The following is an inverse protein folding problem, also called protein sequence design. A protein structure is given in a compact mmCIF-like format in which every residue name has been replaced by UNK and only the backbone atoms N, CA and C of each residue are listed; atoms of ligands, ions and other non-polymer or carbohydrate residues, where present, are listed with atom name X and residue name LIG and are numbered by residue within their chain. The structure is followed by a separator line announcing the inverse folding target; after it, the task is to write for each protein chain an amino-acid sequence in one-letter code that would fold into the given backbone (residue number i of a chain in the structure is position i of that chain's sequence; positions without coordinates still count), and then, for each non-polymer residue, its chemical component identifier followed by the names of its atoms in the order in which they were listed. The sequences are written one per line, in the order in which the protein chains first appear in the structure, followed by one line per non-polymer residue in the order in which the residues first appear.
data_IF_375792705873
#
_entry.id   IF_375792705873
#
_cell.length_a   1.000
_cell.length_b   1.000
_cell.length_c   1.000
_cell.angle_alpha   90.00
_cell.angle_beta   90.00
_cell.angle_gamma   90.00
#
_symmetry.space_group_name_H-M   'P 1'
#
loop_
_entity.id
_entity.type
_entity.pdbx_description
1 polymer ?
#
# COMPACT_ATOMS: atom_id res chain seq x y z
N UNK A 1 25.55 -10.69 -2.10
CA UNK A 1 23.96 -10.93 -2.09
C UNK A 1 23.17 -9.53 -2.76
N UNK A 2 21.84 -9.37 -3.17
CA UNK A 2 21.54 -8.81 -3.65
C UNK A 2 20.53 -7.73 -2.45
N UNK A 3 20.74 -6.78 -2.63
CA UNK A 3 19.81 -5.80 -1.58
C UNK A 3 18.52 -5.56 -2.37
N UNK A 4 17.06 -6.07 -2.75
CA UNK A 4 16.27 -6.11 -3.31
C UNK A 4 15.27 -4.76 -3.47
N UNK A 5 16.02 -3.88 -2.17
CA UNK A 5 15.29 -2.82 -2.50
C UNK A 5 16.04 -1.73 -3.12
N UNK A 6 16.75 -2.06 -3.58
CA UNK A 6 17.78 -1.29 -4.76
C UNK A 6 18.32 -1.87 -5.86
N UNK A 7 18.19 -2.98 -6.10
CA UNK A 7 18.81 -3.83 -6.99
C UNK A 7 20.58 -3.93 -6.43
N UNK A 8 21.27 -3.47 -6.00
CA UNK A 8 22.86 -3.41 -5.91
C UNK A 8 23.46 -4.28 -5.03
N UNK A 9 24.25 -4.92 -5.13
CA UNK A 9 24.89 -5.66 -4.01
C UNK A 9 25.26 -4.81 -2.83
N UNK A 10 24.78 -5.95 -1.47
CA UNK A 10 25.62 -5.66 -0.26
C UNK A 10 26.60 -6.31 -0.35
N UNK A 11 27.44 -5.22 0.06
CA UNK A 11 29.24 -6.05 0.31
C UNK A 11 29.27 -6.68 1.68
N UNK A 12 29.95 -7.78 2.04
CA UNK A 12 30.03 -8.82 3.17
C UNK A 12 30.58 -7.52 4.61
N UNK A 13 31.18 -6.76 4.38
CA UNK A 13 31.57 -5.86 5.32
C UNK A 13 30.79 -4.76 5.84
N UNK A 14 30.04 -4.72 5.28
CA UNK A 14 29.05 -2.78 5.61
C UNK A 14 28.17 -4.08 6.69
N UNK A 15 27.96 -3.06 6.89
CA UNK A 15 26.61 -2.74 7.80
C UNK A 15 25.22 -3.37 7.35
N UNK A 16 24.32 -4.38 7.46
CA UNK A 16 23.27 -4.45 6.70
C UNK A 16 21.86 -4.40 7.80
N UNK A 17 21.05 -4.11 6.94
CA UNK A 17 19.63 -3.65 7.75
C UNK A 17 18.52 -5.08 7.43
N UNK A 18 17.83 -5.57 8.10
CA UNK A 18 16.81 -6.39 8.10
C UNK A 18 15.60 -6.43 8.27
N UNK A 19 14.84 -6.03 7.27
CA UNK A 19 13.89 -5.31 6.64
C UNK A 19 12.72 -6.73 6.57
N UNK A 20 11.81 -5.91 7.27
CA UNK A 20 10.33 -7.42 8.04
C UNK A 20 9.89 -8.08 6.57
N UNK A 21 9.25 -8.68 6.17
CA UNK A 21 8.69 -9.46 4.79
C UNK A 21 7.16 -8.88 5.02
N UNK A 22 7.00 -8.65 6.20
CA UNK A 22 5.93 -7.73 6.60
C UNK A 22 6.20 -6.76 7.68
N UNK A 23 5.46 -5.71 7.05
CA UNK A 23 6.20 -4.29 7.89
C UNK A 23 5.34 -4.34 9.30
N UNK A 24 6.16 -4.22 10.47
CA UNK A 24 5.57 -4.21 11.77
C UNK A 24 4.21 -3.30 12.00
N UNK A 25 4.09 -2.33 11.52
CA UNK A 25 3.06 -1.75 11.06
C UNK A 25 1.15 -2.29 10.81
N UNK A 26 1.51 -3.54 10.41
CA UNK A 26 0.56 -3.99 10.28
C UNK A 26 0.06 -5.40 11.17
N UNK A 27 1.01 -5.44 12.28
CA UNK A 27 1.02 -6.37 13.61
C UNK A 27 1.10 -5.59 14.73
N UNK A 28 -0.23 -5.68 14.87
CA UNK A 28 -0.42 -5.12 16.44
C UNK A 28 -0.10 -5.73 17.50
N UNK A 29 -0.16 -7.31 17.29
CA UNK A 29 0.64 -7.59 18.55
C UNK A 29 1.90 -8.44 18.19
N UNK A 30 2.78 -8.94 19.85
CA UNK A 30 3.97 -8.82 20.06
C UNK A 30 4.43 -9.85 18.47
N UNK A 31 5.31 -10.19 18.00
CA UNK A 31 5.73 -10.92 17.55
C UNK A 31 6.59 -12.27 17.87
N UNK A 32 6.28 -13.19 18.70
CA UNK A 32 7.30 -13.96 17.86
C UNK A 32 6.40 -15.49 17.91
N UNK A 33 6.81 -16.13 16.98
CA UNK A 33 6.48 -17.62 16.18
C UNK A 33 4.89 -18.01 16.95
N UNK A 34 3.83 -17.19 16.80
CA UNK A 34 2.36 -17.23 18.11
C UNK A 34 1.76 -18.42 17.09
N UNK A 35 1.61 -19.73 17.46
CA UNK A 35 0.56 -20.92 17.01
C UNK A 35 -0.31 -20.28 16.11
N UNK A 36 -0.74 -20.46 15.06
CA UNK A 36 -2.13 -19.98 13.95
C UNK A 36 -1.64 -19.19 13.19
N UNK A 37 -0.64 -18.58 13.23
CA UNK A 37 0.02 -17.51 12.77
C UNK A 37 1.15 -17.67 11.30
N UNK A 38 1.39 -16.88 10.66
CA UNK A 38 2.68 -17.00 9.87
C UNK A 38 3.32 -15.97 10.42
N UNK A 39 5.15 -16.16 10.00
CA UNK A 39 5.80 -15.59 10.37
C UNK A 39 6.70 -15.73 9.15
N UNK A 40 6.91 -13.88 8.11
CA UNK A 40 7.56 -14.12 6.81
C UNK A 40 8.98 -13.80 7.42
N UNK A 41 9.95 -13.19 8.28
CA UNK A 41 10.94 -13.07 8.64
C UNK A 41 11.33 -11.92 8.09
N UNK A 42 12.82 -11.77 8.63
CA UNK A 42 13.53 -10.54 7.62
C UNK A 42 13.97 -10.96 6.41
N UNK A 43 14.45 -9.71 5.27
CA UNK A 43 15.46 -10.37 4.59
C UNK A 43 16.05 -8.69 4.53
N UNK A 44 17.21 -9.10 4.03
CA UNK A 44 18.85 -7.94 4.54
C UNK A 44 18.81 -7.05 3.31
N UNK A 45 18.80 -5.97 3.33
CA UNK A 45 19.04 -5.04 2.62
C UNK A 45 19.76 -4.11 3.40
N UNK A 46 20.59 -3.02 2.31
CA UNK A 46 21.48 -1.94 2.60
C UNK A 46 20.64 -0.54 3.64
N UNK A 47 21.20 -0.39 4.66
CA UNK A 47 20.72 0.44 5.58
C UNK A 47 19.72 1.56 5.73
N UNK A 48 20.64 2.39 4.56
CA UNK A 48 19.53 3.97 4.25
C UNK A 48 18.47 3.58 2.80
N UNK A 49 18.31 1.91 2.49
CA UNK A 49 17.80 1.51 1.32
C UNK A 49 16.31 1.45 2.33
N UNK A 50 16.15 0.71 3.96
CA UNK A 50 15.15 0.22 4.76
C UNK A 50 14.97 1.65 5.28
N UNK A 51 15.71 2.25 5.97
CA UNK A 51 15.45 3.41 6.57
C UNK A 51 14.34 4.91 6.24
N UNK A 52 14.81 4.70 4.74
CA UNK A 52 14.76 5.85 4.01
C UNK A 52 13.19 5.64 3.33
N UNK A 53 12.55 4.36 3.92
CA UNK A 53 11.36 3.95 3.07
C UNK A 53 10.40 4.96 3.60
N UNK A 54 10.31 6.33 3.65
CA UNK A 54 9.47 7.23 4.40
C UNK A 54 7.73 6.66 4.02
N UNK A 55 7.15 5.91 3.20
CA UNK A 55 5.67 5.90 3.25
C UNK A 55 5.19 4.98 3.73
N UNK A 56 6.61 3.94 4.86
CA UNK A 56 6.27 2.93 5.59
C UNK A 56 5.58 3.47 6.45
N UNK A 57 5.77 4.89 7.45
CA UNK A 57 5.59 5.56 8.47
C UNK A 57 4.32 5.81 8.53
N UNK A 58 3.36 6.25 7.11
CA UNK A 58 2.61 6.39 7.02
C UNK A 58 1.13 5.30 6.29
N UNK A 59 1.72 4.46 5.82
CA UNK A 59 0.74 3.64 5.48
C UNK A 59 -0.11 3.28 6.20
N UNK A 60 0.16 2.76 7.51
CA UNK A 60 -1.26 2.48 8.50
C UNK A 60 -2.42 3.87 8.28
N UNK A 61 -2.39 4.81 8.33
CA UNK A 61 -2.87 5.92 8.25
C UNK A 61 -3.49 6.05 6.71
N UNK A 62 -2.26 5.94 5.85
CA UNK A 62 -3.36 5.97 4.49
C UNK A 62 -4.17 5.24 4.16
N UNK A 63 -3.86 3.78 4.09
CA UNK A 63 -4.88 2.24 5.07
C UNK A 63 -6.39 3.01 5.19
N UNK A 64 -6.20 3.39 6.38
CA UNK A 64 -7.59 3.86 7.06
C UNK A 64 -8.09 5.00 6.71
N UNK A 65 -7.20 5.90 6.06
CA UNK A 65 -8.04 7.01 4.45
C UNK A 65 -9.17 6.16 3.94
N UNK A 66 -8.05 5.52 2.92
CA UNK A 66 -8.67 4.70 1.83
C UNK A 66 -10.07 3.98 2.67
N UNK A 67 -9.89 3.12 3.56
CA UNK A 67 -10.96 2.25 3.91
C UNK A 67 -12.30 3.16 4.33
N UNK A 68 -12.27 4.58 5.10
CA UNK A 68 -13.10 5.32 5.49
C UNK A 68 -13.46 6.10 4.11
N UNK A 69 -13.32 6.20 3.45
CA UNK A 69 -13.44 7.17 2.22
C UNK A 69 -14.66 6.21 1.18
N UNK A 70 -14.33 5.30 1.29
CA UNK A 70 -15.39 4.10 1.03
C UNK A 70 -16.35 3.73 2.01
N UNK A 71 -16.78 4.50 2.48
CA UNK A 71 -17.69 4.05 3.79
C UNK A 71 -18.92 5.10 4.02
N UNK A 72 -19.67 5.42 3.63
CA UNK A 72 -20.79 7.07 3.62
C UNK A 72 -20.95 6.92 4.61
N UNK A 73 -20.77 6.49 6.19
CA UNK A 73 -21.20 7.10 7.53
C UNK A 73 -19.91 8.09 7.77
N UNK A 74 -18.65 7.89 7.46
CA UNK A 74 -17.20 8.47 7.29
C UNK A 74 -17.24 9.69 6.43
N UNK A 75 -18.01 10.17 5.29
CA UNK A 75 -17.64 11.20 4.55
C UNK A 75 -18.77 11.85 4.74
N UNK A 76 -18.65 13.33 4.51
CA UNK A 76 -19.84 13.89 3.90
C UNK A 76 -19.45 15.36 2.86
N UNK A 77 -20.01 14.83 1.75
CA UNK A 77 -19.52 15.86 0.62
C UNK A 77 -20.31 17.22 0.89
N UNK A 78 -19.68 18.38 0.05
CA UNK A 78 -20.42 19.35 0.17
C UNK A 78 -20.12 19.50 -1.33
N UNK A 79 -21.06 20.04 -2.38
CA UNK A 79 -20.77 20.78 -3.76
C UNK A 79 -20.33 21.79 -3.11
N UNK A 80 -19.27 22.32 -3.99
CA UNK A 80 -18.67 23.67 -3.92
C UNK A 80 -19.32 24.95 -4.09
N UNK A 81 -19.38 26.10 -3.99
CA UNK A 81 -20.25 26.81 -4.68
C UNK A 81 -19.62 27.26 -5.69
N UNK A 82 -20.26 28.35 -7.11
CA UNK A 82 -19.86 27.97 -8.46
C UNK A 82 -18.35 28.88 -8.41
N UNK A 83 -17.35 28.12 -8.91
CA UNK A 83 -15.50 28.39 -9.12
C UNK A 83 -15.31 27.90 -7.38
N UNK A 84 -15.65 27.15 -6.52
CA UNK A 84 -14.65 26.96 -5.32
C UNK A 84 -15.08 24.54 -5.57
N UNK A 85 -13.41 24.55 -5.42
CA UNK A 85 -13.55 23.02 -5.40
C UNK A 85 -14.32 22.22 -4.66
N UNK A 86 -15.40 21.15 -4.94
CA UNK A 86 -15.87 20.45 -3.98
C UNK A 86 -15.17 19.94 -2.72
N UNK A 87 -15.88 20.42 -1.24
CA UNK A 87 -15.02 19.77 -0.33
C UNK A 87 -15.38 17.98 0.42
N UNK A 88 -14.44 17.36 0.88
CA UNK A 88 -14.94 15.77 1.22
C UNK A 88 -14.65 16.10 2.98
N UNK A 89 -15.64 16.47 3.52
CA UNK A 89 -15.48 16.09 5.43
C UNK A 89 -15.41 14.41 5.74
N UNK A 90 -14.26 14.38 6.53
CA UNK A 90 -13.70 13.03 7.51
C UNK A 90 -14.23 13.61 8.52
N UNK A 91 -15.17 12.45 9.22
CA UNK A 91 -15.91 12.19 10.27
C UNK A 91 -14.03 12.25 11.39
N UNK A 92 -14.14 13.49 12.22
CA UNK A 92 -13.06 13.26 13.22
C UNK A 92 -13.04 12.08 14.17
N UNK A 93 -14.49 11.31 14.75
CA UNK A 93 -14.65 10.29 15.11
C UNK A 93 -13.34 9.17 14.66
N UNK A 94 -13.18 9.34 13.47
CA UNK A 94 -12.88 8.27 12.81
C UNK A 94 -10.91 8.19 12.54
N UNK A 95 -10.66 9.52 12.96
CA UNK A 95 -9.55 10.10 12.90
C UNK A 95 -9.13 10.66 13.85
N UNK A 96 -9.14 10.45 15.14
CA UNK A 96 -8.82 10.80 16.40
C UNK A 96 -7.41 10.49 17.01
N UNK A 97 -7.02 9.04 16.42
CA UNK A 97 -5.45 8.54 16.07
C UNK A 97 -4.57 9.91 15.37
N UNK A 98 -5.04 10.35 14.47
CA UNK A 98 -4.37 11.38 13.42
C UNK A 98 -3.67 12.43 14.28
N UNK A 99 -1.79 12.57 14.16
CA UNK A 99 -0.79 13.59 14.38
C UNK A 99 -1.49 14.76 13.37
N UNK A 100 -1.09 16.02 14.19
CA UNK A 100 -0.61 17.39 13.16
C UNK A 100 -0.12 16.82 11.91
N UNK A 101 1.22 16.02 11.90
CA UNK A 101 2.16 15.61 11.69
C UNK A 101 1.55 14.50 10.34
N UNK A 102 0.97 13.99 10.63
CA UNK A 102 -0.22 13.16 9.49
C UNK A 102 -0.88 13.26 8.97
N UNK A 103 -1.75 14.27 9.53
CA UNK A 103 -2.31 15.26 8.73
C UNK A 103 -1.92 16.05 7.74
N UNK A 104 -0.81 16.85 7.89
CA UNK A 104 0.24 17.22 7.10
C UNK A 104 0.77 16.86 5.86
N UNK A 105 1.35 15.96 6.26
CA UNK A 105 1.56 14.70 5.06
C UNK A 105 0.56 14.51 4.38
N UNK A 106 -0.48 14.04 4.71
CA UNK A 106 -1.54 13.72 3.71
C UNK A 106 -1.96 14.98 2.95
N UNK A 107 -2.19 15.88 3.33
CA UNK A 107 -2.50 17.58 2.74
C UNK A 107 -3.85 18.12 3.26
N UNK A 108 -3.90 17.24 4.68
CA UNK A 108 -5.46 17.07 5.33
C UNK A 108 -5.51 18.35 6.31
N UNK A 109 -6.86 19.03 5.82
CA UNK A 109 -7.22 20.16 6.88
C UNK A 109 -7.90 19.67 7.81
N UNK A 110 -7.01 20.02 9.37
CA UNK A 110 -7.19 20.22 10.70
C UNK A 110 -8.38 21.18 10.60
N UNK A 111 -10.31 20.73 10.96
CA UNK A 111 -11.19 21.76 11.18
C UNK A 111 -11.42 21.10 12.93
N UNK A 112 -10.90 20.39 13.27
CA UNK A 112 -11.40 19.87 14.73
C UNK A 112 -11.49 21.32 15.62
N UNK A 113 -10.67 21.69 15.48
CA UNK A 113 -10.90 23.48 16.28
C UNK A 113 -11.37 24.78 15.54
N UNK A 114 -11.89 24.17 14.58
CA UNK A 114 -12.58 25.10 13.98
C UNK A 114 -13.97 25.13 14.17
N UNK A 115 -14.38 26.91 13.84
CA UNK A 115 -16.19 27.07 13.81
C UNK A 115 -16.65 26.74 12.69
N UNK A 116 -17.78 26.58 13.07
CA UNK A 116 -18.77 26.19 11.29
C UNK A 116 -18.66 27.19 10.67
N UNK A 117 -18.40 28.80 10.91
CA UNK A 117 -18.23 29.45 10.21
C UNK A 117 -16.62 29.99 9.11
N UNK A 118 -15.56 29.62 10.45
CA UNK A 118 -14.57 29.53 9.65
C UNK A 118 -14.13 27.84 8.65
N UNK A 119 -14.61 27.03 8.99
CA UNK A 119 -15.05 25.68 8.09
C UNK A 119 -15.66 26.39 6.68
N UNK A 120 -16.97 26.90 6.53
CA UNK A 120 -18.02 27.33 5.51
C UNK A 120 -17.28 28.50 4.54
N UNK A 121 -16.25 29.47 5.26
CA UNK A 121 -16.10 30.31 4.72
C UNK A 121 -14.25 30.06 3.95
N UNK A 122 -14.21 28.76 4.27
CA UNK A 122 -12.83 28.06 4.27
C UNK A 122 -12.47 28.84 2.66
N UNK A 123 -11.20 29.49 2.08
CA UNK A 123 -10.50 29.70 1.04
C UNK A 123 -9.47 28.73 0.31
N UNK A 124 -9.21 28.30 -0.22
CA UNK A 124 -7.93 27.29 -0.58
C UNK A 124 -6.87 28.40 -1.12
N UNK A 125 -6.21 28.54 -0.18
CA UNK A 125 -4.76 29.09 -0.50
C UNK A 125 -4.12 28.27 -1.48
N UNK A 126 -2.65 28.69 -1.63
CA UNK A 126 -1.22 28.16 -2.58
C UNK A 126 -0.91 26.98 -1.36
N UNK A 127 -0.75 27.65 -0.20
CA UNK A 127 -0.75 26.92 0.95
C UNK A 127 -1.39 25.42 1.17
N UNK A 128 -2.58 25.40 0.96
CA UNK A 128 -3.60 24.55 1.26
C UNK A 128 -4.08 23.77 0.05
N UNK A 129 -2.73 23.33 -0.41
CA UNK A 129 -3.18 22.33 -2.00
C UNK A 129 -4.05 21.44 -1.25
N UNK A 130 -5.09 21.03 -2.17
CA UNK A 130 -6.49 20.02 -2.24
C UNK A 130 -5.29 18.98 -2.02
N UNK A 131 -5.25 17.96 -1.06
CA UNK A 131 -5.11 16.42 -1.34
C UNK A 131 -5.59 15.60 -2.31
N UNK A 132 -4.67 14.92 -3.07
CA UNK A 132 -4.95 14.28 -4.27
C UNK A 132 -5.38 13.00 -3.87
N UNK A 133 -6.34 12.42 -3.49
CA UNK A 133 -6.74 10.95 -3.28
C UNK A 133 -5.70 9.84 -3.37
N UNK A 134 -5.25 9.86 -4.53
CA UNK A 134 -3.90 9.09 -5.21
C UNK A 134 -2.76 9.26 -4.69
N UNK A 135 -1.85 9.78 -4.13
CA UNK A 135 -0.86 10.04 -3.07
C UNK A 135 -1.10 9.48 -2.09
N UNK A 136 -2.44 9.52 -1.23
CA UNK A 136 -2.51 8.51 -0.06
C UNK A 136 -2.59 7.30 -0.63
N UNK A 137 -3.39 6.65 -1.61
CA UNK A 137 -3.38 5.02 -2.14
C UNK A 137 -1.89 4.74 -2.44
N UNK A 138 -1.17 5.86 -3.20
CA UNK A 138 0.57 5.14 -3.67
C UNK A 138 1.14 5.42 -2.16
N UNK A 139 1.30 6.25 -1.47
CA UNK A 139 1.33 5.83 0.29
C UNK A 139 1.29 4.49 0.55
N UNK A 140 0.49 4.02 0.32
CA UNK A 140 -0.14 2.34 0.69
C UNK A 140 0.53 1.38 -0.36
N UNK A 141 0.06 1.78 -1.41
CA UNK A 141 0.76 0.71 -2.38
C UNK A 141 1.58 0.58 -2.21
N UNK A 142 2.93 1.82 -2.34
CA UNK A 142 4.36 1.26 -2.08
C UNK A 142 4.80 0.69 -0.89
N UNK A 143 4.16 0.42 -0.04
CA UNK A 143 4.75 -0.23 1.49
C UNK A 143 3.93 -1.43 1.21
N UNK A 144 2.74 -1.78 0.58
CA UNK A 144 2.17 -3.14 0.41
C UNK A 144 2.89 -4.00 -0.75
N UNK A 145 3.32 -2.73 -1.81
CA UNK A 145 4.23 -3.90 -3.07
C UNK A 145 5.70 -4.31 -2.52
N UNK A 146 6.28 -3.33 -1.80
CA UNK A 146 7.52 -3.48 -0.66
C UNK A 146 7.37 -5.24 -0.17
N UNK A 147 6.40 -5.21 0.69
CA UNK A 147 6.18 -5.96 1.39
C UNK A 147 5.97 -7.53 0.56
N UNK A 148 5.11 -7.20 -0.33
CA UNK A 148 4.92 -8.66 -1.21
C UNK A 148 6.02 -8.74 -2.31
N UNK A 149 7.07 -7.71 -2.61
CA UNK A 149 8.41 -8.23 -3.36
C UNK A 149 8.99 -8.93 -2.32
N UNK A 150 9.12 -8.81 -0.93
CA UNK A 150 9.79 -8.83 0.07
C UNK A 150 9.63 -10.82 0.48
N UNK A 151 8.18 -11.05 0.21
CA UNK A 151 7.74 -12.28 0.39
C UNK A 151 7.71 -13.55 -0.50
N UNK A 152 7.82 -12.54 -2.17
CA UNK A 152 8.18 -13.34 -2.75
C UNK A 152 9.60 -13.80 -3.29
N UNK A 153 10.36 -13.08 -3.13
CA UNK A 153 11.68 -13.38 -2.32
C UNK A 153 11.98 -14.26 -1.58
N UNK A 154 11.24 -13.75 -0.50
CA UNK A 154 11.41 -14.51 0.98
C UNK A 154 11.41 -16.08 1.48
N UNK A 155 9.93 -16.49 0.19
CA UNK A 155 9.62 -17.76 0.46
C UNK A 155 9.66 -18.52 -1.07
N UNK A 156 10.66 -18.11 -1.38
CA UNK A 156 11.30 -18.79 -3.11
C UNK A 156 10.84 -18.84 -4.13
N UNK A 157 9.19 -17.71 -4.34
CA UNK A 157 8.91 -17.77 -5.42
C UNK A 157 9.72 -17.12 -6.49
N UNK A 158 10.56 -15.88 -6.19
CA UNK A 158 10.96 -15.56 -6.93
C UNK A 158 13.00 -15.80 -6.18
N UNK A 159 13.46 -16.70 -7.09
CA UNK A 159 14.56 -16.93 -6.87
C UNK A 159 16.10 -16.25 -6.76
N UNK A 160 15.48 -15.18 -7.22
CA UNK A 160 16.80 -13.52 -7.47
C UNK A 160 15.86 -12.98 -7.77
N UNK A 161 16.43 -11.40 -7.11
CA UNK A 161 16.21 -9.88 -7.43
C UNK A 161 16.01 -9.68 -9.04
N UNK A 162 14.93 -9.43 -9.69
CA UNK A 162 14.50 -9.09 -10.58
C UNK A 162 15.33 -8.02 -11.15
N UNK A 163 16.09 -7.32 -12.60
CA UNK A 163 16.22 -6.02 -13.08
C UNK A 163 15.87 -5.50 -13.17
N UNK A 164 14.18 -5.63 -13.24
CA UNK A 164 13.04 -4.51 -13.55
C UNK A 164 12.05 -5.38 -12.60
N UNK A 165 11.04 -4.42 -11.75
CA UNK A 165 10.09 -4.94 -11.40
C UNK A 165 9.14 -4.20 -12.16
N UNK A 166 7.97 -5.09 -12.22
CA UNK A 166 7.01 -4.50 -13.10
C UNK A 166 5.41 -4.83 -11.91
N UNK A 167 4.97 -4.35 -11.77
CA UNK A 167 3.76 -4.70 -10.92
C UNK A 167 2.88 -3.96 -11.50
N UNK A 168 1.41 -4.68 -11.55
CA UNK A 168 0.32 -4.54 -11.99
C UNK A 168 -0.79 -4.33 -10.63
N UNK A 169 -1.51 -3.69 -10.33
CA UNK A 169 -2.12 -3.06 -9.22
C UNK A 169 -3.42 -2.97 -9.21
N UNK A 170 -4.44 -3.55 -8.47
CA UNK A 170 -6.18 -3.22 -8.38
C UNK A 170 -6.45 -3.21 -6.95
N UNK A 171 -6.69 -1.95 -6.56
CA UNK A 171 -6.64 -1.65 -4.97
C UNK A 171 -8.43 -1.89 -4.59
N UNK A 172 -8.86 -2.31 -3.53
CA UNK A 172 -10.25 -2.38 -3.58
C UNK A 172 -9.97 -2.23 -2.03
N UNK A 173 -11.26 -1.24 -1.66
CA UNK A 173 -11.83 -0.84 0.00
C UNK A 173 -12.52 -1.65 0.20
N UNK A 174 -12.71 -1.95 1.37
CA UNK A 174 -14.08 -3.10 1.40
C UNK A 174 -14.04 -4.16 2.85
N UNK A 175 -15.59 -4.58 3.37
CA UNK A 175 -15.10 -5.78 4.17
C UNK A 175 -14.28 -6.86 4.03
N UNK A 176 -13.13 -6.69 4.52
CA UNK A 176 -12.08 -8.57 4.20
C UNK A 176 -12.73 -9.77 5.34
N UNK A 177 -13.51 -9.14 5.81
CA UNK A 177 -13.93 -10.03 7.06
C UNK A 177 -14.60 -11.09 6.67
N UNK A 178 -15.94 -11.30 5.30
CA UNK A 178 -16.60 -11.43 4.79
C UNK A 178 -16.19 -12.24 3.33
N UNK A 179 -15.01 -12.51 3.04
CA UNK A 179 -14.52 -12.30 1.64
C UNK A 179 -13.91 -13.65 2.09
N UNK A 180 -14.37 -15.15 1.40
CA UNK A 180 -13.63 -16.31 1.56
C UNK A 180 -12.48 -16.77 0.71
N UNK A 181 -12.00 -16.01 0.74
CA UNK A 181 -10.72 -16.10 0.10
C UNK A 181 -9.96 -17.87 0.17
N UNK A 182 -9.86 -17.86 1.38
CA UNK A 182 -9.01 -19.33 1.72
C UNK A 182 -10.30 -20.48 0.63
N UNK A 183 -11.24 -20.11 0.27
CA UNK A 183 -12.39 -21.36 -0.08
C UNK A 183 -11.46 -21.07 -1.87
N UNK A 184 -11.12 -19.84 -2.53
CA UNK A 184 -10.80 -19.67 -3.70
C UNK A 184 -9.35 -20.10 -3.46
N UNK A 185 -8.55 -19.67 -3.13
CA UNK A 185 -6.82 -19.32 -3.09
C UNK A 185 -6.39 -20.28 -2.44
N UNK A 186 -7.03 -21.24 -1.74
CA UNK A 186 -6.50 -22.44 -0.88
C UNK A 186 -6.45 -21.34 0.52
N UNK A 187 -6.28 -22.19 1.90
CA UNK A 187 -6.20 -21.81 3.22
C UNK A 187 -5.02 -20.82 3.72
N UNK A 188 -4.43 -19.58 3.55
CA UNK A 188 -3.82 -19.04 3.94
C UNK A 188 -3.74 -18.74 5.69
N UNK A 189 -2.16 -18.67 6.85
CA UNK A 189 -2.02 -18.51 8.00
C UNK A 189 -2.29 -16.58 8.02
N UNK A 190 -2.58 -16.24 8.46
CA UNK A 190 -2.62 -14.50 8.90
C UNK A 190 -1.37 -14.36 9.66
N UNK A 191 -0.52 -13.30 9.27
CA UNK A 191 0.21 -12.55 10.11
C UNK A 191 -0.06 -12.15 11.19
N UNK A 192 -1.06 -11.35 11.24
CA UNK A 192 -2.05 -10.81 12.25
C UNK A 192 -3.61 -10.89 11.86
N UNK A 193 -4.40 -10.68 13.28
CA UNK A 193 -5.67 -10.87 12.77
C UNK A 193 -6.62 -10.18 11.87
N UNK A 194 -6.16 -8.71 10.99
CA UNK A 194 -6.73 -8.92 9.99
C UNK A 194 -5.86 -8.43 8.93
N UNK A 195 -4.66 -9.41 8.77
CA UNK A 195 -3.46 -9.05 7.63
C UNK A 195 -3.33 -10.43 7.02
N UNK A 196 -3.64 -11.19 6.19
CA UNK A 196 -3.42 -11.82 5.34
C UNK A 196 -2.81 -12.05 3.92
N UNK A 197 -1.95 -12.90 3.05
CA UNK A 197 -1.80 -12.81 1.94
C UNK A 197 -1.08 -13.85 1.58
N UNK A 198 -2.24 -14.20 0.21
CA UNK A 198 -2.28 -15.43 -0.84
C UNK A 198 -1.10 -14.81 -1.71
N UNK A 199 -0.40 -15.87 -2.22
CA UNK A 199 0.58 -15.56 -2.91
C UNK A 199 -0.23 -17.04 -4.20
N UNK A 200 0.05 -17.17 -5.51
CA UNK A 200 0.09 -18.21 -6.44
C UNK A 200 1.00 -17.52 -7.74
N UNK A 201 1.50 -18.58 -8.29
CA UNK A 201 2.31 -18.84 -9.67
C UNK A 201 1.15 -18.65 -10.76
N UNK A 202 0.99 -17.87 -11.58
CA UNK A 202 -0.01 -18.27 -12.53
C UNK A 202 0.67 -18.71 -14.38
N UNK A 203 1.61 -18.90 -13.94
CA UNK A 203 2.28 -19.35 -14.83
C UNK A 203 3.07 -17.67 -16.03
N UNK A 204 3.89 -18.32 -17.28
CA UNK A 204 4.42 -17.16 -18.09
C UNK A 204 5.45 -15.92 -17.14
N UNK A 205 5.39 -15.96 -16.22
CA UNK A 205 6.61 -15.27 -15.58
C UNK A 205 5.54 -14.42 -14.57
N UNK A 206 4.31 -14.86 -14.38
CA UNK A 206 4.04 -13.78 -13.65
C UNK A 206 3.29 -14.41 -11.95
N UNK A 207 3.02 -13.65 -11.32
CA UNK A 207 3.26 -13.95 -9.82
C UNK A 207 2.05 -13.50 -9.36
N UNK A 208 0.93 -14.02 -9.08
CA UNK A 208 0.07 -13.24 -8.13
C UNK A 208 0.37 -12.87 -6.57
N UNK A 209 0.26 -11.78 -6.00
CA UNK A 209 -0.10 -11.68 -4.95
C UNK A 209 -1.42 -10.82 -4.12
N UNK A 210 -2.69 -11.40 -3.49
CA UNK A 210 -3.58 -10.77 -2.61
C UNK A 210 -2.92 -10.51 -1.42
N UNK A 211 -2.96 -9.01 -1.25
CA UNK A 211 -2.67 -8.49 0.21
C UNK A 211 -3.89 -7.96 0.77
N UNK A 212 -4.64 -8.35 1.54
CA UNK A 212 -5.37 -8.33 3.01
C UNK A 212 -5.15 -7.76 3.80
N UNK A 213 -5.09 -6.47 4.11
CA UNK A 213 -5.04 -5.63 4.98
C UNK A 213 -5.65 -4.77 6.05
N UNK A 214 -6.59 -4.64 6.89
CA UNK A 214 -7.38 -3.56 7.65
C UNK A 214 -8.37 -3.25 6.62
N UNK A 215 -9.81 -3.93 5.82
CA UNK A 215 -10.37 -3.71 5.16
C UNK A 215 -9.66 -2.73 3.88
N UNK A 216 -8.28 -3.32 3.59
CA UNK A 216 -8.24 -2.69 2.16
C UNK A 216 -7.42 -4.29 1.39
N UNK A 217 -7.94 -4.33 0.87
CA UNK A 217 -7.09 -5.49 -0.81
C UNK A 217 -6.58 -5.09 -1.28
N UNK A 218 -5.39 -5.01 -1.93
CA UNK A 218 -4.52 -5.17 -2.83
C UNK A 218 -4.23 -6.39 -3.84
N UNK A 219 -4.19 -6.76 -5.29
CA UNK A 219 -4.21 -7.42 -6.15
C UNK A 219 -3.16 -7.17 -6.55
N UNK A 220 -2.01 -7.81 -6.45
CA UNK A 220 -0.25 -7.10 -7.23
C UNK A 220 -0.55 -8.24 -7.96
N UNK A 221 0.11 -8.40 -9.35
CA UNK A 221 0.93 -9.12 -10.09
C UNK A 221 1.96 -8.53 -10.70
N UNK A 222 2.81 -9.46 -10.47
CA UNK A 222 4.51 -8.85 -10.11
C UNK A 222 4.73 -9.73 -11.44
N UNK A 223 5.35 -9.11 -12.89
CA UNK A 223 5.88 -9.50 -13.88
C UNK A 223 7.23 -9.62 -14.10
N UNK A 224 7.77 -11.06 -14.73
CA UNK A 224 9.52 -10.85 -14.60
C UNK A 224 9.72 -11.10 -16.14
N UNK A 225 9.51 -10.65 -16.77
CA UNK A 225 9.25 -10.94 -18.54
C UNK A 225 8.49 -9.90 -19.00
N UNK A 226 9.00 -8.99 -19.94
CA UNK A 226 8.11 -8.07 -20.72
C UNK A 226 6.87 -8.79 -21.64
N UNK A 227 5.87 -9.20 -21.02
CA UNK A 227 4.10 -9.83 -21.40
C UNK A 227 3.46 -9.25 -21.07
N UNK A 228 3.38 -7.78 -22.33
CA UNK A 228 2.27 -7.12 -22.56
C UNK A 228 1.12 -8.22 -22.84
N UNK A 229 0.90 -9.39 -23.25
CA UNK A 229 -0.22 -10.22 -23.27
C UNK A 229 -1.03 -10.13 -22.02
N UNK A 230 -0.12 -10.55 -21.61
CA UNK A 230 -0.07 -10.83 -19.75
C UNK A 230 -1.22 -9.93 -18.85
N UNK A 231 -0.57 -8.56 -19.07
CA UNK A 231 -1.12 -7.46 -18.95
C UNK A 231 -2.41 -7.16 -19.33
N UNK A 232 -2.99 -7.28 -20.46
CA UNK A 232 -4.28 -7.01 -20.81
C UNK A 232 -5.10 -8.57 -20.84
N UNK A 233 -4.61 -9.18 -20.26
CA UNK A 233 -5.32 -10.42 -19.99
C UNK A 233 -5.79 -10.11 -18.42
N UNK A 234 -5.28 -9.49 -17.70
CA UNK A 234 -4.82 -9.34 -16.20
C UNK A 234 -6.02 -8.10 -16.40
N UNK A 235 -5.51 -6.83 -16.91
CA UNK A 235 -6.60 -5.57 -17.21
C UNK A 235 -7.80 -6.60 -17.23
N UNK A 236 -8.39 -7.09 -18.22
CA UNK A 236 -9.42 -7.83 -18.47
C UNK A 236 -10.69 -8.38 -17.56
N UNK A 237 -9.75 -9.03 -16.71
CA UNK A 237 -10.62 -9.59 -15.71
C UNK A 237 -11.00 -8.70 -14.45
N UNK A 238 -10.36 -7.06 -15.04
CA UNK A 238 -10.81 -6.13 -13.80
C UNK A 238 -11.46 -4.69 -14.18
N UNK A 239 -12.41 -5.22 -15.43
CA UNK A 239 -13.03 -3.95 -16.79
C UNK A 239 -13.25 -3.25 -15.57
N UNK A 240 -13.44 -2.43 -14.81
CA UNK A 240 -14.42 -1.81 -13.72
C UNK A 240 -12.88 -1.36 -12.59
N UNK A 241 -12.20 -1.54 -12.58
CA UNK A 241 -11.46 -1.29 -11.80
C UNK A 241 -10.34 -0.59 -11.89
N UNK A 242 -9.60 0.88 -10.93
CA UNK A 242 -8.38 1.46 -11.50
C UNK A 242 -7.04 0.39 -11.75
N UNK A 243 -6.76 0.36 -12.59
CA UNK A 243 -5.25 -0.63 -12.55
C UNK A 243 -4.26 0.51 -12.68
N UNK A 244 -3.39 0.30 -11.84
CA UNK A 244 -1.85 0.99 -11.39
C UNK A 244 -0.69 0.48 -11.79
N UNK A 245 -0.03 0.48 -12.54
CA UNK A 245 1.04 0.36 -12.88
C UNK A 245 2.18 0.95 -12.67
N UNK A 246 3.43 -0.38 -11.81
CA UNK A 246 4.66 0.84 -12.05
C UNK A 246 5.65 -0.39 -12.20
N UNK A 247 6.57 0.61 -12.78
CA UNK A 247 7.83 -0.02 -13.45
C UNK A 247 8.91 0.59 -13.09
N UNK A 248 10.02 -0.11 -12.74
CA UNK A 248 11.27 0.27 -12.39
C UNK A 248 12.24 -0.71 -11.65
N UNK A 249 14.02 -0.10 -11.81
CA UNK A 249 14.68 -0.81 -11.70
C UNK A 249 14.95 -1.50 -9.75
N UNK A 250 14.14 -1.42 -9.39
CA UNK A 250 14.23 -1.27 -7.99
C UNK A 250 12.77 -1.00 -7.36
N UNK A 251 12.97 -1.89 -5.92
CA UNK A 251 11.35 -1.22 -5.49
C UNK A 251 11.54 0.12 -4.77
N UNK A 252 12.65 0.73 -3.98
CA UNK A 252 13.03 2.32 -3.82
C UNK A 252 12.19 3.38 -4.44
N UNK A 253 12.12 2.84 -6.21
CA UNK A 253 11.42 3.80 -7.09
C UNK A 253 9.99 4.45 -6.68
N UNK A 254 9.35 3.03 -5.82
CA UNK A 254 8.34 3.60 -5.29
C UNK A 254 7.91 4.99 -4.25
N UNK A 255 8.99 5.48 -3.85
CA UNK A 255 9.16 6.15 -2.84
C UNK A 255 8.88 7.30 -3.48
N UNK A 256 9.14 7.81 -5.01
CA UNK A 256 8.93 8.87 -5.73
C UNK A 256 8.94 9.07 -7.37
N UNK A 257 8.64 7.44 -7.96
CA UNK A 257 7.64 7.41 -9.01
C UNK A 257 6.49 7.02 -8.47
N UNK A 258 5.57 8.11 -9.49
CA UNK A 258 3.76 8.11 -9.27
C UNK A 258 3.65 6.91 -10.02
N UNK A 259 2.80 5.82 -9.36
CA UNK A 259 2.35 4.93 -10.14
C UNK A 259 1.29 5.31 -11.58
N UNK A 260 1.72 4.56 -12.68
CA UNK A 260 0.67 4.98 -13.93
C UNK A 260 -0.57 4.24 -13.81
N UNK A 261 -1.18 5.49 -14.01
CA UNK A 261 -3.15 4.56 -14.26
C UNK A 261 -3.58 4.12 -15.84
N UNK A 262 -3.30 2.86 -15.87
CA UNK A 262 -4.13 2.69 -16.96
C UNK A 262 -5.00 2.16 -17.92
#
# INVERSE_FOLDING_TARGET
MLCYLCGKEIESDKEISRDHAIPRLFIERSQPKVKGFDYAGTINTHISCNNNFGPEDYCRKAMKIISNLNNSNSVTFSPGKKNDLPLLYLNQKNFNDFSRNDLNYFKIIDARKKSYEEIKGYHFTEKDKPTIINDILFTALAVIAKSAAALLLKKEYLKKVPSCWRISSFPHAGETKNLSFDRILGKAKPFDKDVKVYIEYLGGEVYFVLFAAHSVMVYLFFHSADNDKNLKEISSKFPNEPHYYFEGTCINELITHQWKML
#
